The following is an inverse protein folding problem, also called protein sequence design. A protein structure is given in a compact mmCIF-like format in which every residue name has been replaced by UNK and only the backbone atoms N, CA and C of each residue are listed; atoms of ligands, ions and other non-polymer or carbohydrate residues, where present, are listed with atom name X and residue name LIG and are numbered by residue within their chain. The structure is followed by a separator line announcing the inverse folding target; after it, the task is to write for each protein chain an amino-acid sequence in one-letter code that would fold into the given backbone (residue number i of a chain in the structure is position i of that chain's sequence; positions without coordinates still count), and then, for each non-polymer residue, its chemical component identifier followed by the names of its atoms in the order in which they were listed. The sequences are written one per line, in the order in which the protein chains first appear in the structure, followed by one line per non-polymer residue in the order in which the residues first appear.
data_IF_448036571481
#
_entry.id   IF_448036571481
#
_cell.length_a   1.000
_cell.length_b   1.000
_cell.length_c   1.000
_cell.angle_alpha   90.00
_cell.angle_beta   90.00
_cell.angle_gamma   90.00
#
_symmetry.space_group_name_H-M   'P 1'
#
loop_
_entity.id
_entity.type
_entity.pdbx_description
1 polymer ?
#
# COMPACT_ATOMS: atom_id res chain seq x y z
N UNK A 1 55.58 -5.75 40.69
CA UNK A 1 54.48 -5.86 39.39
C UNK A 1 53.63 -4.99 39.02
N UNK A 2 54.36 -4.02 37.87
CA UNK A 2 53.44 -2.60 37.18
C UNK A 2 53.39 -3.05 35.91
N UNK A 3 52.30 -1.94 35.77
CA UNK A 3 51.72 -2.46 34.46
C UNK A 3 51.19 -3.23 34.00
N UNK A 4 49.41 -3.65 34.54
CA UNK A 4 48.59 -4.06 33.87
C UNK A 4 47.03 -3.72 34.00
N UNK A 5 47.30 -2.26 33.95
CA UNK A 5 46.30 -0.86 34.36
C UNK A 5 46.19 -0.25 32.80
N UNK A 6 47.36 -0.43 31.65
CA UNK A 6 47.43 0.97 30.58
C UNK A 6 46.97 0.00 29.48
N UNK A 7 46.42 -1.41 29.41
CA UNK A 7 45.93 -1.85 28.18
C UNK A 7 44.85 -1.71 27.80
N UNK A 8 44.05 -1.32 28.77
CA UNK A 8 42.22 -1.32 28.13
C UNK A 8 41.64 0.03 27.73
N UNK A 9 42.78 1.04 27.56
CA UNK A 9 42.58 2.76 27.21
C UNK A 9 43.03 2.93 25.58
N UNK A 10 43.13 2.04 24.94
CA UNK A 10 43.50 2.16 23.51
C UNK A 10 42.75 1.10 22.15
N UNK A 11 42.07 0.75 23.31
CA UNK A 11 40.66 -0.21 21.75
C UNK A 11 39.58 1.10 21.50
N UNK A 12 39.84 1.85 22.25
CA UNK A 12 38.29 2.94 21.42
C UNK A 12 38.52 3.82 20.34
N UNK A 13 39.77 3.79 19.28
CA UNK A 13 39.65 4.56 18.75
C UNK A 13 39.78 3.58 17.37
N UNK A 14 39.57 4.33 16.17
CA UNK A 14 39.11 4.37 15.08
C UNK A 14 38.48 2.78 14.79
N UNK A 15 36.91 3.09 14.89
CA UNK A 15 36.28 2.79 12.99
C UNK A 15 34.91 3.66 12.97
N UNK A 16 35.38 5.05 13.36
CA UNK A 16 34.10 5.75 12.83
C UNK A 16 34.80 6.81 11.88
N UNK A 17 34.85 6.21 10.43
CA UNK A 17 35.23 7.18 9.52
C UNK A 17 33.86 7.95 8.67
N UNK A 18 34.16 9.07 8.37
CA UNK A 18 33.35 9.92 8.06
C UNK A 18 32.38 9.94 6.64
N UNK A 19 31.37 11.19 6.28
CA UNK A 19 31.26 12.09 5.54
C UNK A 19 30.12 11.58 4.18
N UNK A 20 28.80 12.24 4.49
CA UNK A 20 28.63 13.23 3.68
C UNK A 20 27.49 14.52 4.39
N UNK A 21 27.92 15.41 3.98
CA UNK A 21 27.50 17.10 4.15
C UNK A 21 26.41 17.65 3.88
N UNK A 22 25.25 17.51 4.13
CA UNK A 22 24.30 18.91 3.74
C UNK A 22 23.58 19.27 5.23
N UNK A 23 23.50 20.49 5.63
CA UNK A 23 22.70 21.46 6.19
C UNK A 23 21.30 21.25 6.34
N UNK A 24 21.08 21.46 7.81
CA UNK A 24 19.45 22.14 8.51
C UNK A 24 19.27 22.88 8.08
N UNK A 25 18.17 23.44 7.13
CA UNK A 25 17.70 24.92 7.28
C UNK A 25 16.21 24.70 8.20
N UNK A 26 15.75 25.03 8.63
CA UNK A 26 14.42 25.37 8.90
C UNK A 26 13.24 24.70 9.49
N UNK A 27 13.13 24.81 10.89
CA UNK A 27 12.40 25.05 11.81
C UNK A 27 10.82 25.60 11.30
N UNK A 28 9.69 25.07 11.32
CA UNK A 28 8.39 25.36 12.09
C UNK A 28 7.60 24.07 12.35
N UNK A 29 7.34 24.17 13.29
CA UNK A 29 5.90 23.59 14.33
C UNK A 29 5.08 24.66 14.34
N UNK A 30 3.90 24.37 13.45
CA UNK A 30 2.62 24.65 13.42
C UNK A 30 1.48 23.62 13.50
N UNK A 31 1.14 23.58 14.64
CA UNK A 31 -1.01 22.84 14.32
C UNK A 31 -1.16 23.57 14.04
N UNK A 32 -2.28 23.58 13.26
CA UNK A 32 -3.43 24.50 13.39
C UNK A 32 -4.29 24.95 12.05
N UNK A 33 -4.38 23.98 10.85
CA UNK A 33 -5.87 23.24 10.32
C UNK A 33 -5.88 22.43 9.07
N UNK A 34 -7.14 21.51 9.07
CA UNK A 34 -7.65 20.77 7.91
C UNK A 34 -7.00 20.95 6.63
N UNK A 35 -6.66 21.00 6.21
CA UNK A 35 -6.27 19.96 4.58
C UNK A 35 -5.67 19.04 3.99
N UNK A 36 -6.59 17.77 4.20
CA UNK A 36 -6.15 16.58 3.79
C UNK A 36 -4.98 16.72 2.34
N UNK A 37 -4.06 17.03 2.33
CA UNK A 37 -2.93 16.75 1.01
C UNK A 37 -2.40 15.63 0.68
N UNK A 38 -3.96 15.19 -0.21
CA UNK A 38 -4.12 14.34 -0.75
C UNK A 38 -2.71 13.97 -1.99
N UNK A 39 -1.86 13.01 -1.35
CA UNK A 39 -1.20 12.26 -2.28
C UNK A 39 -1.66 11.03 -2.77
N UNK A 40 -2.34 11.76 -3.97
CA UNK A 40 -2.97 11.06 -4.90
C UNK A 40 -1.55 10.36 -5.71
N UNK A 41 -1.34 9.16 -5.41
CA UNK A 41 -0.21 8.19 -5.47
C UNK A 41 -0.63 8.21 -6.94
N UNK A 42 0.16 6.68 -7.21
CA UNK A 42 0.08 6.19 -8.39
C UNK A 42 -1.45 5.51 -9.20
N UNK A 43 -2.44 5.77 -8.18
CA UNK A 43 -3.47 5.28 -8.97
C UNK A 43 -4.59 6.28 -9.35
N UNK A 44 -4.05 7.80 -9.43
CA UNK A 44 -4.92 9.04 -9.90
C UNK A 44 -4.02 9.69 -10.99
N UNK A 45 -3.13 8.74 -11.44
CA UNK A 45 -2.51 8.93 -12.63
C UNK A 45 -3.54 8.81 -13.85
N UNK A 46 -3.92 9.84 -14.43
CA UNK A 46 -4.29 9.50 -15.67
C UNK A 46 -3.81 10.09 -16.95
N UNK A 47 -2.44 8.37 -17.49
CA UNK A 47 -2.30 8.56 -18.96
C UNK A 47 -2.96 8.17 -19.75
N UNK A 48 -2.88 8.58 -20.99
CA UNK A 48 -2.88 7.88 -21.98
C UNK A 48 -2.41 7.16 -22.64
N UNK A 49 -1.28 7.20 -22.62
CA UNK A 49 -0.30 6.91 -23.13
C UNK A 49 0.15 5.32 -23.00
N UNK A 50 -0.38 4.78 -21.93
CA UNK A 50 0.45 3.60 -21.09
C UNK A 50 -1.09 2.79 -20.94
N UNK A 51 -1.01 1.43 -20.80
CA UNK A 51 -2.09 0.56 -20.43
C UNK A 51 -2.16 0.96 -19.35
N UNK A 52 -4.09 0.78 -19.40
CA UNK A 52 -4.54 1.29 -18.10
C UNK A 52 -4.28 0.27 -16.94
N UNK A 53 -4.41 0.72 -16.27
CA UNK A 53 -3.82 0.34 -14.28
C UNK A 53 -5.17 -0.57 -14.22
N UNK A 54 -4.93 -1.64 -13.20
CA UNK A 54 -6.21 -2.61 -12.80
C UNK A 54 -7.27 -2.07 -12.09
N UNK A 55 -6.87 -0.55 -11.58
CA UNK A 55 -8.24 0.22 -10.91
C UNK A 55 -9.23 0.78 -12.43
N UNK A 56 -8.30 1.26 -13.03
CA UNK A 56 -8.77 2.05 -14.33
C UNK A 56 -9.78 0.85 -15.27
N UNK A 57 -9.13 -0.31 -15.07
CA UNK A 57 -9.56 -1.60 -15.56
C UNK A 57 -11.10 -1.82 -15.14
N UNK A 58 -10.66 -1.67 -13.55
CA UNK A 58 -11.86 -2.14 -12.96
C UNK A 58 -13.13 -1.28 -12.99
N UNK A 59 -12.99 0.48 -12.67
CA UNK A 59 -13.63 1.29 -12.79
C UNK A 59 -14.12 1.67 -14.40
N UNK A 60 -14.13 0.66 -15.47
CA UNK A 60 -14.11 0.65 -17.17
C UNK A 60 -15.48 0.00 -16.96
N UNK A 61 -15.79 -1.25 -16.19
CA UNK A 61 -16.79 -2.38 -16.45
C UNK A 61 -17.42 -2.45 -15.22
N UNK A 62 -18.54 -2.34 -15.58
CA UNK A 62 -20.15 -2.20 -14.50
C UNK A 62 -20.13 -3.33 -13.51
N UNK A 63 -19.28 -4.76 -13.98
CA UNK A 63 -19.39 -6.06 -13.21
C UNK A 63 -18.85 -5.45 -11.45
N UNK A 64 -17.65 -4.36 -11.83
CA UNK A 64 -16.57 -4.03 -10.79
C UNK A 64 -17.15 -2.93 -9.79
N UNK A 65 -18.38 -2.47 -10.03
CA UNK A 65 -18.45 -0.94 -9.30
C UNK A 65 -18.57 -1.33 -7.74
N UNK A 66 -18.92 -2.43 -7.32
CA UNK A 66 -18.91 -2.59 -5.81
C UNK A 66 -17.39 -2.89 -4.85
N UNK A 67 -16.83 -3.40 -6.06
CA UNK A 67 -15.40 -3.13 -5.87
C UNK A 67 -14.57 -2.34 -6.08
N UNK A 68 -15.16 -1.15 -6.66
CA UNK A 68 -14.40 0.23 -6.81
C UNK A 68 -14.53 0.49 -5.60
N UNK A 69 -15.90 0.45 -5.56
CA UNK A 69 -16.63 1.07 -4.11
C UNK A 69 -15.91 1.16 -2.80
N UNK A 70 -15.60 -0.46 -2.75
CA UNK A 70 -15.25 -0.85 -1.76
C UNK A 70 -13.56 -0.52 -1.13
N UNK A 71 -12.60 -0.23 -2.48
CA UNK A 71 -11.29 -0.25 -2.47
C UNK A 71 -11.35 1.43 -2.19
N UNK A 72 -11.82 2.26 -2.72
CA UNK A 72 -12.12 3.55 -2.45
C UNK A 72 -12.53 4.35 -0.77
N UNK A 73 -13.05 3.28 -0.23
CA UNK A 73 -13.98 3.01 0.96
C UNK A 73 -12.54 2.51 2.28
N UNK A 74 -12.08 1.93 1.63
CA UNK A 74 -10.76 1.30 2.31
C UNK A 74 -9.27 1.95 1.82
N UNK A 75 -8.74 3.07 0.97
CA UNK A 75 -8.37 3.85 0.87
C UNK A 75 -6.90 3.17 0.48
N UNK A 76 -6.92 2.10 -0.02
CA UNK A 76 -6.20 1.10 -0.89
C UNK A 76 -5.56 0.96 -2.02
N UNK A 77 -6.63 2.40 -2.94
CA UNK A 77 -6.46 2.31 -4.45
C UNK A 77 -4.43 2.27 -4.83
N UNK A 78 -4.04 3.03 -4.04
CA UNK A 78 -2.44 3.05 -4.20
C UNK A 78 -1.82 1.42 -4.36
N UNK A 79 -1.94 0.58 -3.27
CA UNK A 79 -1.59 -0.73 -2.98
C UNK A 79 -2.08 -1.71 -4.51
N UNK A 80 -2.81 -1.17 -4.85
CA UNK A 80 -3.46 -2.35 -5.73
C UNK A 80 -2.88 -1.73 -7.43
N UNK A 81 -2.46 -0.60 -7.42
CA UNK A 81 -1.84 0.26 -8.48
C UNK A 81 -0.46 0.03 -8.33
N UNK A 82 0.42 -0.72 -7.44
CA UNK A 82 1.95 -0.50 -7.22
C UNK A 82 2.66 -1.16 -8.23
N UNK A 83 3.75 -0.30 -8.60
CA UNK A 83 4.65 -0.77 -9.81
C UNK A 83 5.34 -2.69 -9.41
N UNK A 84 5.00 -2.92 -10.15
CA UNK A 84 5.40 -4.76 -10.61
C UNK A 84 4.36 -5.59 -11.16
N UNK A 85 4.15 -6.19 -11.82
CA UNK A 85 3.29 -7.57 -11.92
C UNK A 85 2.67 -7.70 -10.72
N UNK A 86 1.76 -7.78 -10.47
CA UNK A 86 0.14 -7.95 -9.67
C UNK A 86 -0.70 -8.64 -10.36
N UNK A 87 -1.48 -9.59 -9.86
CA UNK A 87 -2.82 -9.95 -10.08
C UNK A 87 -4.22 -9.41 -9.01
N UNK A 88 -4.70 -8.99 -9.39
CA UNK A 88 -6.09 -8.80 -8.79
C UNK A 88 -7.10 -9.98 -8.89
N UNK A 89 -7.59 -10.99 -7.70
CA UNK A 89 -9.01 -11.36 -8.22
C UNK A 89 -9.88 -10.42 -7.64
N UNK A 90 -10.28 -9.85 -8.95
CA UNK A 90 -11.41 -8.78 -8.66
C UNK A 90 -13.08 -9.99 -8.13
N UNK A 91 -13.47 -10.13 -7.31
CA UNK A 91 -14.68 -10.45 -7.71
C UNK A 91 -15.87 -9.72 -8.47
N UNK A 92 -16.57 -10.50 -8.99
CA UNK A 92 -17.98 -10.18 -9.84
C UNK A 92 -18.82 -8.99 -9.04
N UNK A 93 -20.08 -8.08 -9.05
CA UNK A 93 -20.93 -8.02 -8.39
C UNK A 93 -21.99 -9.42 -7.75
N UNK A 94 -22.27 -10.22 -8.25
CA UNK A 94 -22.87 -11.61 -8.35
C UNK A 94 -22.38 -12.22 -7.27
N UNK A 95 -21.03 -12.30 -6.83
CA UNK A 95 -20.13 -12.75 -5.92
C UNK A 95 -20.32 -12.15 -4.51
N UNK A 96 -20.75 -10.89 -4.20
CA UNK A 96 -21.18 -10.68 -3.28
C UNK A 96 -22.45 -10.54 -2.91
N UNK A 97 -23.54 -10.85 -4.15
CA UNK A 97 -24.64 -11.25 -3.68
C UNK A 97 -24.72 -12.42 -2.61
N UNK A 98 -23.87 -13.12 -3.10
CA UNK A 98 -23.53 -14.81 -2.18
C UNK A 98 -23.23 -14.25 -0.88
N UNK A 99 -22.70 -13.21 -0.01
CA UNK A 99 -22.34 -13.17 0.84
C UNK A 99 -23.79 -12.89 1.24
N UNK A 100 -23.95 -13.38 2.85
CA UNK A 100 -24.86 -13.00 3.88
C UNK A 100 -25.60 -11.18 3.65
N UNK A 101 -26.80 -11.26 3.97
CA UNK A 101 -27.35 -10.41 3.41
C UNK A 101 -26.61 -8.94 5.05
N UNK A 102 -26.12 -7.83 4.66
CA UNK A 102 -25.62 -7.00 5.67
C UNK A 102 -23.75 -7.12 5.83
N UNK A 103 -23.31 -7.89 5.30
CA UNK A 103 -21.98 -8.36 5.44
C UNK A 103 -21.27 -7.09 4.47
N UNK A 104 -21.61 -6.46 3.28
CA UNK A 104 -20.98 -5.89 2.68
C UNK A 104 -21.32 -4.07 3.08
N UNK A 105 -22.51 -4.00 3.78
CA UNK A 105 -22.94 -2.84 4.43
C UNK A 105 -22.20 -2.59 5.89
N UNK A 106 -22.08 -3.79 6.77
CA UNK A 106 -21.27 -3.79 7.34
C UNK A 106 -19.60 -3.76 7.58
N UNK A 107 -19.32 -4.03 6.19
CA UNK A 107 -17.64 -4.14 5.89
C UNK A 107 -17.21 -2.79 5.02
N UNK A 108 -18.44 -1.80 4.34
CA UNK A 108 -18.39 -0.77 4.01
C UNK A 108 -18.53 0.66 5.32
N UNK A 109 -18.39 -0.16 6.77
CA UNK A 109 -18.48 1.07 7.99
C UNK A 109 -17.00 1.57 7.91
N UNK A 110 -16.93 2.63 8.58
CA UNK A 110 -15.45 3.24 8.46
C UNK A 110 -14.55 2.89 9.99
N UNK A 111 -15.74 2.19 10.74
CA UNK A 111 -15.49 1.24 11.92
C UNK A 111 -14.51 -0.04 11.61
N UNK A 112 -14.69 -0.85 10.31
CA UNK A 112 -14.06 -2.16 9.53
C UNK A 112 -13.19 -1.47 8.72
N UNK A 113 -12.88 -0.57 8.22
CA UNK A 113 -12.00 0.29 6.92
C UNK A 113 -10.90 -1.15 7.05
N UNK A 114 -9.64 -1.00 8.21
CA UNK A 114 -9.21 -1.85 8.50
C UNK A 114 -9.17 -3.62 7.79
N UNK A 115 -10.33 -4.30 8.26
CA UNK A 115 -10.65 -5.05 8.45
C UNK A 115 -10.69 -5.26 6.67
N UNK A 116 -11.75 -4.54 6.39
CA UNK A 116 -12.10 -4.54 4.25
C UNK A 116 -10.79 -3.81 3.84
N UNK A 117 -9.64 -2.94 4.10
CA UNK A 117 -8.39 -2.97 3.76
C UNK A 117 -7.47 -4.71 3.80
N UNK A 118 -7.32 -5.51 4.60
CA UNK A 118 -6.90 -6.63 5.18
C UNK A 118 -7.48 -7.83 3.77
N UNK A 119 -8.98 -7.77 3.79
CA UNK A 119 -9.48 -8.20 2.99
C UNK A 119 -9.14 -7.79 1.77
N UNK A 120 -9.31 -6.81 1.16
CA UNK A 120 -8.78 -6.32 -0.39
C UNK A 120 -7.18 -6.56 -0.49
N UNK A 121 -6.61 -6.46 0.39
CA UNK A 121 -4.93 -7.10 0.34
C UNK A 121 -5.01 -8.63 -0.09
N UNK A 122 -5.52 -9.42 0.70
CA UNK A 122 -5.69 -10.49 0.43
C UNK A 122 -5.96 -11.33 -1.14
N UNK A 123 -6.74 -10.25 -1.75
CA UNK A 123 -7.43 -10.67 -3.07
C UNK A 123 -6.44 -10.03 -4.30
N UNK A 124 -5.23 -9.29 -3.57
CA UNK A 124 -4.27 -9.51 -4.60
C UNK A 124 -2.94 -10.40 -4.36
N UNK A 125 -2.54 -10.62 -5.42
CA UNK A 125 -1.11 -11.74 -5.35
C UNK A 125 -0.10 -10.62 -6.04
N UNK A 126 0.82 -11.03 -4.74
CA UNK A 126 2.40 -10.49 -6.01
C UNK A 126 2.96 -11.52 -6.55
N UNK A 127 2.28 -11.53 -7.81
CA UNK A 127 3.45 -12.09 -9.18
C UNK A 127 2.44 -11.94 -10.45
N UNK A 128 2.68 -12.21 -11.85
CA UNK A 128 1.74 -12.45 -12.63
C UNK A 128 1.18 -14.25 -12.58
N UNK A 129 0.18 -14.51 -12.52
CA UNK A 129 -0.43 -15.64 -12.47
C UNK A 129 -1.42 -15.76 -14.05
N UNK A 130 -0.55 -16.45 -14.55
CA UNK A 130 -1.16 -16.13 -16.03
C UNK A 130 -2.42 -17.87 -16.15
N UNK A 131 -3.50 -17.77 -16.87
CA UNK A 131 -4.32 -18.88 -16.65
C UNK A 131 -3.51 -20.37 -16.98
N UNK A 132 -2.83 -20.02 -18.12
CA UNK A 132 -2.04 -21.65 -17.75
C UNK A 132 -1.28 -22.08 -16.07
N UNK A 133 -1.08 -21.23 -15.16
CA UNK A 133 -0.63 -21.70 -14.00
C UNK A 133 -1.91 -22.05 -13.36
N UNK A 134 -2.85 -21.41 -13.28
CA UNK A 134 -4.01 -21.38 -12.54
C UNK A 134 -4.80 -22.27 -13.27
N UNK A 135 -4.41 -23.97 -12.65
CA UNK A 135 -5.04 -25.18 -12.90
C UNK A 135 -6.23 -24.87 -11.73
N UNK A 136 -7.45 -25.08 -12.44
CA UNK A 136 -8.55 -25.61 -11.46
C UNK A 136 -8.68 -27.13 -10.96
N UNK A 137 -8.51 -27.18 -9.69
CA UNK A 137 -8.47 -28.77 -9.01
C UNK A 137 -9.95 -28.65 -9.08
#
# INVERSE_FOLDING_TARGET
MKNKLLVFLLFSFVLFSCKNEKQANDDNTSQGNTAVVEHKGQAAVEDSESDANALQVAKSLDDFKTLVAAIEAAGVQDAVVNTGPLTVFAPVNVAFDKLPEGTVENLLKPENKEQLAFVLKNHVAPANFPDTQLKKE
#
